data_IF_854155771341
#
_entry.id   IF_854155771341
#
_cell.length_a   1.000
_cell.length_b   1.000
_cell.length_c   1.000
_cell.angle_alpha   90.00
_cell.angle_beta   90.00
_cell.angle_gamma   90.00
#
_symmetry.space_group_name_H-M   'P 1'
#
loop_
_entity.id
_entity.type
_entity.pdbx_description
1 polymer ?
#
# COMPACT_ATOMS: atom_id res chain seq x y z
N UNK A 1 5.71 21.64 10.40
CA UNK A 1 5.07 21.18 9.65
C UNK A 1 5.52 19.36 9.66
N UNK A 2 4.18 18.95 10.39
CA UNK A 2 4.27 17.50 9.52
C UNK A 2 3.74 17.07 9.09
N UNK A 3 4.43 16.06 7.69
CA UNK A 3 3.90 15.77 6.16
C UNK A 3 2.65 15.06 6.45
N UNK A 4 1.61 15.54 5.82
CA UNK A 4 0.19 15.33 5.66
C UNK A 4 -0.24 13.82 4.50
N UNK A 5 1.03 13.40 4.05
CA UNK A 5 1.39 12.39 2.89
C UNK A 5 2.59 11.91 3.57
N UNK A 6 3.03 9.92 3.33
CA UNK A 6 4.39 9.80 3.09
C UNK A 6 4.10 8.52 1.92
N UNK A 7 5.00 8.37 0.96
CA UNK A 7 4.95 6.86 -0.02
C UNK A 7 5.96 6.53 0.15
N UNK A 8 5.73 5.38 0.21
CA UNK A 8 6.65 4.09 -0.26
C UNK A 8 6.72 3.58 -1.48
N UNK A 9 8.09 3.57 -2.16
CA UNK A 9 7.95 2.27 -3.64
C UNK A 9 7.78 1.42 -2.86
N UNK A 10 6.84 0.23 -3.44
CA UNK A 10 7.08 -1.38 -3.39
C UNK A 10 7.43 -2.28 -4.92
N UNK A 11 7.97 -2.84 -4.27
CA UNK A 11 7.83 -3.95 -5.60
C UNK A 11 7.13 -3.76 -6.67
N UNK A 12 7.49 -4.11 -7.92
CA UNK A 12 5.65 -3.67 -8.37
C UNK A 12 4.42 -5.17 -8.77
N UNK A 13 3.84 -5.24 -8.59
CA UNK A 13 3.15 -6.15 -8.34
C UNK A 13 3.25 -7.34 -9.93
N UNK A 14 1.82 -8.53 -9.57
CA UNK A 14 2.18 -9.72 -10.31
C UNK A 14 2.34 -9.36 -11.45
N UNK A 15 1.83 -8.14 -12.06
CA UNK A 15 1.58 -7.52 -13.47
C UNK A 15 2.48 -6.00 -13.90
N UNK A 16 4.32 -6.76 -13.21
CA UNK A 16 4.52 -5.41 -13.37
C UNK A 16 4.56 -3.53 -13.13
N UNK A 17 3.41 -3.33 -12.52
CA UNK A 17 2.61 -2.36 -12.01
C UNK A 17 3.23 -1.74 -10.81
N UNK A 18 3.94 -0.53 -11.16
CA UNK A 18 4.48 0.01 -10.25
C UNK A 18 3.35 0.18 -9.13
N UNK A 19 3.35 -0.24 -7.81
CA UNK A 19 3.42 -0.65 -6.48
C UNK A 19 3.91 0.49 -5.36
N UNK A 20 2.85 1.54 -4.38
CA UNK A 20 3.16 2.42 -3.45
C UNK A 20 2.57 1.95 -1.94
N UNK A 21 2.63 1.87 -1.20
CA UNK A 21 2.50 1.90 0.02
C UNK A 21 2.41 3.58 0.48
N UNK A 22 0.85 4.29 1.07
CA UNK A 22 0.37 5.48 1.39
C UNK A 22 0.44 5.81 3.03
N UNK A 23 0.86 6.12 3.24
CA UNK A 23 0.12 6.77 4.76
C UNK A 23 -0.19 8.66 4.99
N UNK A 24 -1.15 8.51 4.71
CA UNK A 24 -1.88 9.71 4.61
C UNK A 24 -2.88 10.33 6.21
N UNK A 25 -3.05 11.32 6.34
CA UNK A 25 -4.07 12.39 6.57
C UNK A 25 -5.18 11.77 6.29
N UNK A 26 -6.39 11.37 6.80
CA UNK A 26 -7.97 11.47 6.31
C UNK A 26 -8.51 13.11 6.22
N UNK A 27 -9.82 12.86 5.69
CA UNK A 27 -10.36 13.98 5.86
C UNK A 27 -11.14 13.87 6.81
N UNK A 28 -11.30 13.27 7.77
CA UNK A 28 -12.18 13.28 9.58
C UNK A 28 -10.96 13.39 10.61
N UNK A 29 -9.64 13.70 9.97
CA UNK A 29 -8.45 14.06 10.87
C UNK A 29 -7.33 11.95 11.21
N UNK A 30 -7.90 11.22 10.93
CA UNK A 30 -7.43 10.01 11.27
C UNK A 30 -6.23 9.47 10.45
N UNK A 31 -5.42 8.61 10.55
CA UNK A 31 -4.51 8.31 9.79
C UNK A 31 -4.73 7.11 9.41
N UNK A 32 -4.56 6.94 8.39
CA UNK A 32 -4.60 5.62 7.75
C UNK A 32 -3.56 5.23 6.49
N UNK A 33 -3.47 4.17 6.08
CA UNK A 33 -2.54 3.29 5.08
C UNK A 33 -3.61 2.83 4.16
N UNK A 34 -3.14 3.22 2.67
CA UNK A 34 -3.51 2.62 1.47
C UNK A 34 -2.69 2.43 0.92
N UNK A 35 -2.58 1.42 -0.16
CA UNK A 35 -2.08 0.75 -1.31
C UNK A 35 -2.29 1.39 -2.83
N UNK A 36 -1.60 2.35 -3.55
CA UNK A 36 -1.87 2.79 -4.64
C UNK A 36 -1.00 1.72 -6.14
N UNK A 37 -1.54 1.18 -6.87
CA UNK A 37 -1.27 0.63 -7.98
C UNK A 37 -0.93 1.70 -9.26
N UNK A 38 -0.29 1.99 -10.29
CA UNK A 38 -0.39 2.34 -11.13
C UNK A 38 -0.94 1.51 -12.79
N UNK A 39 -1.48 2.64 -13.43
CA UNK A 39 -2.51 1.78 -14.23
C UNK A 39 -1.75 1.88 -15.81
N UNK A 40 -2.05 0.23 -16.22
CA UNK A 40 -1.65 0.29 -16.99
C UNK A 40 -1.70 0.98 -18.78
N UNK A 41 -3.44 1.29 -18.23
CA UNK A 41 -4.45 2.13 -19.26
C UNK A 41 -4.90 3.23 -18.69
N UNK A 42 -5.32 4.37 -20.12
CA UNK A 42 -5.79 5.78 -19.64
C UNK A 42 -7.65 5.31 -19.46
N UNK A 43 -7.73 4.13 -19.08
CA UNK A 43 -9.20 3.54 -18.95
C UNK A 43 -9.30 3.11 -17.99
N UNK A 44 -8.49 2.67 -17.05
CA UNK A 44 -8.12 2.06 -15.90
C UNK A 44 -8.06 2.64 -14.94
N UNK A 45 -9.51 3.21 -14.00
CA UNK A 45 -9.05 4.17 -12.59
C UNK A 45 -8.20 3.74 -12.11
N UNK A 46 -6.89 4.34 -11.57
CA UNK A 46 -5.97 4.30 -10.49
C UNK A 46 -7.17 3.37 -9.18
N UNK A 47 -7.43 1.96 -8.64
CA UNK A 47 -7.57 1.15 -8.03
C UNK A 47 -6.75 1.50 -6.39
N UNK A 48 -7.20 2.28 -6.23
CA UNK A 48 -7.17 2.54 -4.53
C UNK A 48 -7.55 1.36 -3.66
N UNK A 49 -6.71 0.69 -3.04
CA UNK A 49 -7.16 -0.39 -2.02
C UNK A 49 -7.20 0.71 -0.71
N UNK A 50 -8.44 0.89 -0.30
CA UNK A 50 -8.63 1.98 0.92
C UNK A 50 -8.33 1.21 2.20
N UNK A 51 -7.39 2.02 2.90
CA UNK A 51 -7.29 1.72 4.48
C UNK A 51 -7.36 0.87 4.77
N UNK A 52 -6.27 0.31 4.71
CA UNK A 52 -5.73 -0.47 6.32
C UNK A 52 -5.57 -0.13 7.50
N UNK A 53 -6.16 -0.73 8.62
CA UNK A 53 -5.69 -0.53 9.79
C UNK A 53 -4.24 -0.76 10.03
N UNK A 54 -3.60 -0.19 11.28
CA UNK A 54 -2.35 -0.95 11.79
C UNK A 54 -2.00 -1.95 11.93
N UNK A 55 -3.60 -2.96 12.59
CA UNK A 55 -3.37 -4.18 12.83
C UNK A 55 -3.44 -5.14 11.28
N UNK A 56 -4.38 -4.88 10.63
CA UNK A 56 -4.10 -5.50 9.56
C UNK A 56 -2.99 -5.45 8.62
N UNK A 57 -1.88 -4.16 8.98
CA UNK A 57 -0.66 -4.25 8.15
C UNK A 57 0.25 -5.35 9.51
N UNK A 58 -0.15 -5.40 10.06
CA UNK A 58 0.24 -6.09 11.44
C UNK A 58 0.26 -7.64 10.67
N UNK A 59 -0.98 -8.08 10.40
CA UNK A 59 -1.58 -9.05 9.96
C UNK A 59 -0.60 -9.65 8.57
N UNK A 60 -0.59 -8.29 7.90
CA UNK A 60 -0.28 -8.59 6.65
C UNK A 60 1.48 -9.18 6.65
N UNK A 61 2.38 -8.33 7.14
CA UNK A 61 3.56 -8.44 7.66
C UNK A 61 3.93 -9.68 8.18
N UNK A 62 2.95 -10.62 9.47
CA UNK A 62 3.30 -11.90 10.01
C UNK A 62 2.95 -12.63 8.72
N UNK A 63 1.89 -12.88 7.98
CA UNK A 63 1.84 -13.38 6.78
C UNK A 63 2.88 -13.70 5.88
N UNK A 64 3.23 -12.13 5.85
CA UNK A 64 4.40 -12.28 4.63
C UNK A 64 5.78 -12.95 5.51
N UNK A 65 5.78 -13.21 6.70
CA UNK A 65 6.85 -13.29 7.45
C UNK A 65 6.96 -15.06 7.82
N UNK A 66 5.67 -15.31 7.33
CA UNK A 66 5.60 -16.87 7.54
C UNK A 66 5.63 -17.81 6.36
N UNK A 67 5.55 -16.84 4.92
CA UNK A 67 5.18 -17.66 3.59
C UNK A 67 6.39 -17.05 2.66
N UNK A 68 7.12 -15.53 2.87
CA UNK A 68 8.42 -15.46 2.18
C UNK A 68 9.20 -16.08 2.71
N UNK A 69 9.42 -16.58 3.72
CA UNK A 69 10.96 -17.11 4.34
C UNK A 69 10.83 -18.68 3.70
N UNK A 70 10.67 -18.39 2.23
CA UNK A 70 11.21 -19.30 1.36
C UNK A 70 12.22 -18.94 -0.04
N UNK A 71 13.37 -18.45 -0.25
CA UNK A 71 14.00 -18.40 -0.53
C UNK A 71 15.19 -18.30 0.02
N UNK A 72 16.09 -19.35 0.60
CA UNK A 72 17.76 -19.74 0.40
C UNK A 72 17.86 -20.31 -0.47
#
# INVERSE_FOLDING_TARGET
>A
MQPTKIEFDLSPDVYERPTKLIFQRLYDGRMGWSIARSVNSQRDESESVSLLTDTQLKEIGAIAERFGRKGT
#
